data_IF_354734087149
#
_entry.id   IF_354734087149
#
_cell.length_a   1.000
_cell.length_b   1.000
_cell.length_c   1.000
_cell.angle_alpha   90.00
_cell.angle_beta   90.00
_cell.angle_gamma   90.00
#
_symmetry.space_group_name_H-M   'P 1'
#
loop_
_entity.id
_entity.type
_entity.pdbx_description
1 polymer ?
#
# COMPACT_ATOMS: atom_id res chain seq x y z
N UNK A 1 -0.66 9.37 -8.50
CA UNK A 1 -0.47 8.46 -8.51
C UNK A 1 0.00 7.26 -8.51
N UNK A 2 0.84 6.44 -8.19
CA UNK A 2 1.35 5.15 -8.66
C UNK A 2 1.31 4.31 -7.03
N UNK A 3 1.84 3.25 -7.00
CA UNK A 3 1.71 2.05 -5.98
C UNK A 3 2.45 2.90 -4.63
N UNK A 4 3.25 3.28 -5.23
CA UNK A 4 4.43 3.55 -4.20
C UNK A 4 4.54 4.84 -3.61
N UNK A 5 3.23 5.86 -3.93
CA UNK A 5 2.91 6.44 -3.47
C UNK A 5 2.11 6.59 -2.31
N UNK A 6 1.22 5.59 -3.03
CA UNK A 6 0.00 5.25 -2.05
C UNK A 6 0.41 4.36 -0.48
N UNK A 7 1.72 3.61 -0.86
CA UNK A 7 2.00 2.87 0.24
C UNK A 7 2.79 4.19 0.91
N UNK A 8 3.37 4.95 0.63
CA UNK A 8 4.40 5.73 1.16
C UNK A 8 3.52 6.91 2.43
N UNK A 9 2.69 7.03 1.32
CA UNK A 9 1.11 8.09 2.07
C UNK A 9 0.61 7.00 3.43
N UNK A 10 0.65 6.14 3.14
CA UNK A 10 -0.32 5.04 3.98
C UNK A 10 0.79 4.91 5.50
N UNK A 11 2.05 4.91 5.21
CA UNK A 11 3.22 5.12 6.37
C UNK A 11 3.43 6.56 6.92
N UNK A 12 3.06 7.73 5.89
CA UNK A 12 2.90 8.77 6.21
C UNK A 12 2.23 9.47 7.53
N UNK A 13 0.90 8.90 7.14
CA UNK A 13 -0.42 8.60 7.64
C UNK A 13 -0.78 7.73 9.42
N UNK A 14 0.21 6.57 9.09
CA UNK A 14 0.49 6.14 10.18
C UNK A 14 1.22 6.05 11.28
N UNK A 15 2.83 6.81 10.51
CA UNK A 15 3.74 7.19 11.81
C UNK A 15 3.71 8.65 12.41
N UNK A 16 3.32 9.54 11.67
CA UNK A 16 3.02 10.49 11.89
C UNK A 16 1.99 11.35 12.17
N UNK A 17 0.58 10.95 11.47
CA UNK A 17 -0.99 11.45 11.46
C UNK A 17 -1.14 10.41 13.04
N UNK A 18 -0.88 9.05 13.17
CA UNK A 18 -1.76 8.41 13.93
C UNK A 18 -2.90 8.01 13.51
N UNK A 19 -3.28 7.28 12.35
CA UNK A 19 -3.95 6.87 11.09
C UNK A 19 -3.72 5.68 10.19
N UNK A 20 -4.60 4.57 9.94
CA UNK A 20 -4.34 3.91 8.96
C UNK A 20 -5.07 4.59 8.03
N UNK A 21 -4.90 5.14 7.39
CA UNK A 21 -5.06 5.92 6.03
C UNK A 21 -4.20 5.42 4.64
N UNK A 22 -4.70 5.22 3.35
CA UNK A 22 -3.97 5.37 2.33
C UNK A 22 -4.87 6.32 1.33
N UNK A 23 -4.54 6.42 0.09
CA UNK A 23 -5.29 6.97 -1.29
C UNK A 23 -5.67 5.58 -1.85
N UNK A 24 -7.23 5.67 -2.00
CA UNK A 24 -7.65 4.97 -2.85
C UNK A 24 -8.05 5.21 -4.17
N UNK A 25 -7.97 4.12 -4.98
CA UNK A 25 -7.93 4.52 -6.45
C UNK A 25 -9.08 5.09 -6.91
N UNK A 26 -9.94 5.47 -6.10
CA UNK A 26 -11.35 6.07 -6.55
C UNK A 26 -12.01 6.48 -4.93
N UNK A 27 -12.02 8.16 -4.94
CA UNK A 27 -12.58 8.99 -3.94
C UNK A 27 -13.90 9.78 -4.41
N UNK A 28 -14.87 10.58 -3.83
CA UNK A 28 -15.55 11.76 -4.03
C UNK A 28 -14.15 12.98 -3.42
N UNK A 29 -14.05 14.01 -3.94
CA UNK A 29 -13.60 15.28 -3.56
C UNK A 29 -13.89 15.68 -2.14
N UNK A 30 -13.41 16.43 -1.43
CA UNK A 30 -13.79 16.99 -0.10
C UNK A 30 -15.25 17.55 -0.08
N UNK A 31 -14.99 18.38 -1.54
CA UNK A 31 -16.02 19.56 -1.65
C UNK A 31 -17.47 19.01 -2.34
N UNK A 32 -17.09 17.46 -2.50
CA UNK A 32 -18.37 16.55 -2.78
C UNK A 32 -18.67 16.46 -4.69
N UNK A 33 -17.91 17.86 -4.96
CA UNK A 33 -17.91 17.78 -6.69
C UNK A 33 -17.87 17.13 -7.67
N UNK A 34 -16.38 16.34 -7.39
CA UNK A 34 -15.68 15.95 -8.59
C UNK A 34 -15.48 14.44 -8.28
N UNK A 35 -15.31 13.32 -9.11
CA UNK A 35 -14.54 12.42 -8.71
C UNK A 35 -13.04 12.20 -9.23
N UNK A 36 -12.41 12.06 -7.72
CA UNK A 36 -10.67 11.68 -8.07
C UNK A 36 -10.50 10.35 -8.30
N UNK A 37 -9.77 10.24 -9.74
CA UNK A 37 -9.64 8.94 -9.79
C UNK A 37 -7.53 8.64 -10.10
N UNK A 38 -6.90 7.55 -9.99
CA UNK A 38 -5.74 6.83 -9.63
C UNK A 38 -5.55 5.77 -10.59
N UNK A 39 -5.34 6.64 -11.95
CA UNK A 39 -5.30 5.34 -12.62
C UNK A 39 -4.45 4.03 -12.49
N UNK A 40 -2.98 4.89 -12.33
CA UNK A 40 -1.60 4.13 -11.87
C UNK A 40 -1.74 3.23 -10.61
N UNK A 41 -2.89 3.65 -9.63
CA UNK A 41 -2.77 3.25 -8.34
C UNK A 41 -2.05 1.58 -8.11
N UNK A 42 -1.97 1.25 -9.00
CA UNK A 42 -1.58 -0.20 -9.01
C UNK A 42 0.18 -0.73 -9.74
N UNK A 43 0.27 0.64 -9.82
CA UNK A 43 1.64 0.42 -11.39
C UNK A 43 2.61 0.76 -9.97
N UNK A 44 3.83 0.34 -10.62
CA UNK A 44 5.28 0.24 -9.48
C UNK A 44 5.70 1.59 -10.33
N UNK A 45 6.33 2.53 -9.61
CA UNK A 45 7.33 3.51 -9.78
C UNK A 45 8.23 3.39 -10.64
N UNK A 46 8.80 2.37 -10.82
CA UNK A 46 10.10 2.19 -11.58
C UNK A 46 9.44 1.81 -13.06
N UNK A 47 8.36 0.82 -13.08
CA UNK A 47 7.81 0.34 -14.32
C UNK A 47 7.39 1.72 -15.45
N UNK A 48 6.60 2.83 -14.60
CA UNK A 48 6.36 4.47 -15.12
C UNK A 48 7.73 4.77 -15.52
N UNK A 49 8.80 4.84 -14.68
CA UNK A 49 9.89 5.39 -14.90
C UNK A 49 10.99 4.99 -16.11
N UNK A 50 10.50 3.75 -16.15
CA UNK A 50 11.29 2.94 -17.44
C UNK A 50 10.18 3.55 -18.30
N UNK A 51 9.16 3.39 -18.53
CA UNK A 51 8.17 3.72 -19.73
C UNK A 51 8.41 5.46 -19.89
N UNK A 52 8.36 6.23 -19.08
CA UNK A 52 8.54 7.61 -19.25
C UNK A 52 9.85 8.16 -19.96
N UNK A 53 10.83 7.12 -19.71
CA UNK A 53 12.54 7.28 -20.49
C UNK A 53 12.25 6.34 -21.87
N UNK A 54 11.60 5.54 -22.06
CA UNK A 54 11.39 4.57 -23.27
C UNK A 54 10.57 5.71 -24.47
N UNK A 55 9.75 6.37 -23.67
CA UNK A 55 8.60 7.22 -24.58
C UNK A 55 9.65 8.88 -24.90
N UNK A 56 10.67 9.00 -23.96
CA UNK A 56 10.91 10.38 -24.23
C UNK A 56 10.28 11.11 -23.26
N UNK A 57 9.35 11.11 -22.32
CA UNK A 57 8.51 11.88 -22.05
C UNK A 57 9.62 13.98 -21.61
N UNK A 58 9.22 14.70 -22.15
CA UNK A 58 9.42 16.13 -20.96
C UNK A 58 9.59 15.88 -19.77
N UNK A 59 10.13 15.25 -19.06
CA UNK A 59 9.63 15.60 -17.19
C UNK A 59 10.41 16.73 -16.54
N UNK A 60 9.87 17.64 -16.38
CA UNK A 60 10.15 18.53 -15.74
C UNK A 60 10.92 18.10 -13.93
N UNK A 61 12.18 19.26 -13.45
CA UNK A 61 12.96 18.40 -12.77
C UNK A 61 12.03 19.01 -11.38
N UNK A 62 11.12 18.29 -10.36
CA UNK A 62 10.88 19.09 -9.12
C UNK A 62 11.95 19.66 -7.76
N UNK A 63 12.61 20.87 -7.98
CA UNK A 63 13.21 21.22 -7.34
C UNK A 63 12.48 22.35 -5.84
N UNK A 64 11.24 22.35 -6.51
CA UNK A 64 10.62 23.16 -5.33
C UNK A 64 9.85 22.90 -4.17
N UNK A 65 10.16 21.52 -3.61
CA UNK A 65 9.43 21.43 -2.34
C UNK A 65 10.54 21.06 -1.26
N UNK A 66 10.52 22.35 -0.59
CA UNK A 66 11.83 22.65 0.87
C UNK A 66 10.31 21.97 2.12
N UNK A 67 9.45 21.55 2.01
CA UNK A 67 9.05 21.55 3.48
C UNK A 67 9.23 20.38 3.87
N UNK A 68 9.14 20.55 5.32
CA UNK A 68 9.33 19.27 6.07
C UNK A 68 8.57 18.11 5.80
N UNK A 69 6.93 18.33 5.30
CA UNK A 69 6.55 17.02 4.86
C UNK A 69 7.48 16.11 3.71
N UNK A 70 7.57 16.94 3.05
CA UNK A 70 9.09 16.50 1.74
C UNK A 70 10.10 15.94 2.32
N UNK A 71 10.39 16.43 3.20
CA UNK A 71 11.48 15.35 3.99
C UNK A 71 11.09 14.04 4.65
N UNK A 72 9.69 14.13 5.45
CA UNK A 72 9.19 12.77 5.88
C UNK A 72 9.48 11.84 4.54
N UNK A 73 8.48 12.22 3.73
CA UNK A 73 7.92 12.03 2.66
C UNK A 73 9.83 10.84 1.83
N UNK A 74 10.63 11.77 1.64
CA UNK A 74 11.63 11.00 1.26
C UNK A 74 12.35 10.11 2.45
N UNK A 75 11.80 10.41 3.82
CA UNK A 75 12.54 9.21 4.37
C UNK A 75 11.68 7.95 4.57
N UNK A 76 10.63 8.22 4.24
CA UNK A 76 10.16 6.93 4.50
C UNK A 76 10.18 6.15 3.08
N UNK A 77 10.13 6.98 1.86
CA UNK A 77 10.50 6.04 0.31
C UNK A 77 11.78 5.56 0.66
N UNK A 78 12.90 6.00 1.36
CA UNK A 78 13.91 5.60 1.47
C UNK A 78 14.19 4.07 2.29
N UNK A 79 12.75 4.54 3.28
CA UNK A 79 12.70 2.79 4.13
C UNK A 79 12.22 1.50 2.99
N UNK A 80 11.25 2.51 2.72
CA UNK A 80 10.63 1.32 1.41
C UNK A 80 11.23 0.38 0.56
N UNK A 81 12.34 1.71 0.04
CA UNK A 81 13.59 1.32 -1.14
C UNK A 81 14.27 -0.23 -0.14
N UNK A 82 14.79 0.02 1.02
CA UNK A 82 15.69 -0.79 1.45
C UNK A 82 14.76 -1.96 1.83
N UNK A 83 13.51 -1.49 2.39
CA UNK A 83 13.02 -3.09 2.82
C UNK A 83 12.46 -3.81 1.22
N UNK A 84 12.25 -3.23 0.35
CA UNK A 84 12.07 -4.15 -0.89
C UNK A 84 13.52 -4.50 -1.30
N UNK A 85 14.57 -4.15 -1.47
CA UNK A 85 15.75 -4.56 -1.99
C UNK A 85 15.89 -5.88 -0.41
N UNK A 86 15.88 -6.26 0.71
CA UNK A 86 16.25 -6.78 1.93
C UNK A 86 15.02 -8.12 1.73
N UNK A 87 13.97 -7.53 1.31
CA UNK A 87 12.81 -8.31 1.55
C UNK A 87 11.60 -8.21 -0.07
N UNK A 88 12.13 -8.62 -0.98
CA UNK A 88 11.47 -8.44 -2.45
C UNK A 88 9.62 -9.06 -2.08
N UNK A 89 9.11 -7.95 -3.18
CA UNK A 89 7.91 -7.83 -2.94
C UNK A 89 7.41 -7.47 -1.30
N UNK A 90 7.96 -6.76 -0.71
CA UNK A 90 7.14 -6.43 0.67
C UNK A 90 6.31 -5.15 0.29
N UNK A 91 6.41 -4.05 -0.62
CA UNK A 91 5.49 -3.11 -1.11
C UNK A 91 4.51 -3.61 -1.23
N UNK A 92 4.39 -4.43 -2.13
CA UNK A 92 2.66 -5.47 -2.91
C UNK A 92 2.13 -5.54 -1.64
N UNK A 93 2.93 -6.96 -1.09
CA UNK A 93 1.86 -7.02 0.89
C UNK A 93 1.64 -6.40 1.57
N UNK A 94 1.81 -4.92 1.60
CA UNK A 94 1.51 -3.52 2.03
C UNK A 94 0.49 -3.09 1.38
N UNK A 95 0.11 -3.06 0.22
CA UNK A 95 -0.53 -2.89 -0.62
C UNK A 95 -1.48 -3.92 -0.61
N UNK A 96 -1.01 -5.00 -0.61
CA UNK A 96 -2.45 -5.89 -0.60
C UNK A 96 -2.73 -5.87 1.20
N UNK A 97 -2.29 -5.60 2.33
CA UNK A 97 -3.25 -5.71 3.46
C UNK A 97 -3.82 -4.26 3.25
N UNK A 98 -3.79 -3.28 2.82
CA UNK A 98 -4.27 -2.73 2.45
C UNK A 98 -6.09 -2.74 2.08
N UNK A 99 -5.79 -3.81 1.08
CA UNK A 99 -7.02 -4.04 0.34
C UNK A 99 -7.98 -5.49 1.08
N UNK A 100 -7.19 -5.80 2.43
CA UNK A 100 -7.69 -7.28 2.96
C UNK A 100 -8.05 -6.55 4.54
N UNK A 101 -8.88 -5.94 5.09
CA UNK A 101 -8.92 -5.35 6.57
C UNK A 101 -9.84 -6.29 7.29
N UNK A 102 -9.65 -6.73 8.60
CA UNK A 102 -10.59 -7.30 9.11
C UNK A 102 -10.51 -6.83 10.52
N UNK A 103 -11.76 -6.20 10.31
CA UNK A 103 -12.30 -4.77 11.51
C UNK A 103 -12.13 -5.64 12.84
N UNK A 104 -12.67 -6.52 12.75
CA UNK A 104 -13.04 -7.25 14.24
C UNK A 104 -11.48 -7.36 14.98
N UNK A 105 -10.14 -7.39 14.41
CA UNK A 105 -8.92 -7.38 15.17
C UNK A 105 -8.26 -6.00 14.63
N UNK A 106 -9.17 -4.82 14.30
CA UNK A 106 -8.62 -3.56 14.91
C UNK A 106 -9.15 -2.96 16.03
N UNK A 107 -8.82 -1.57 16.92
CA UNK A 107 -9.38 -1.29 18.15
C UNK A 107 -10.22 -0.10 17.45
N UNK A 108 -10.51 0.09 16.51
CA UNK A 108 -11.60 1.23 16.27
C UNK A 108 -12.93 0.89 16.58
N UNK A 109 -12.80 1.38 17.45
CA UNK A 109 -15.04 1.04 18.00
C UNK A 109 -15.75 1.45 16.76
N UNK A 110 -15.66 2.04 16.07
CA UNK A 110 -16.76 2.30 14.77
C UNK A 110 -16.62 1.31 13.52
N UNK A 111 -15.72 0.43 13.84
CA UNK A 111 -15.11 -0.44 12.79
C UNK A 111 -15.80 -1.71 13.14
N UNK A 112 -15.58 -1.79 14.84
CA UNK A 112 -15.87 -3.32 15.46
C UNK A 112 -15.99 -2.56 17.18
N UNK A 113 -17.72 -2.72 17.83
CA UNK A 113 -17.59 -2.83 18.82
C UNK A 113 -17.42 -4.05 19.50
N UNK A 114 -15.83 -3.96 19.87
CA UNK A 114 -14.98 -5.40 20.85
C UNK A 114 -15.62 -4.91 22.09
N UNK A 115 -16.32 -3.56 22.11
CA UNK A 115 -16.71 -3.20 23.86
C UNK A 115 -17.89 -4.21 24.39
N UNK A 116 -18.93 -4.31 23.56
CA UNK A 116 -20.12 -5.15 24.25
C UNK A 116 -20.15 -6.42 23.62
N UNK A 117 -18.89 -7.03 22.97
CA UNK A 117 -18.89 -8.43 22.47
C UNK A 117 -19.63 -9.36 23.96
N UNK A 118 -20.43 -10.07 23.73
CA UNK A 118 -20.84 -11.64 24.40
C UNK A 118 -20.78 -12.58 23.84
N UNK A 119 -20.16 -13.53 24.70
CA UNK A 119 -19.73 -14.88 24.45
C UNK A 119 -21.50 -15.49 23.73
N UNK A 120 -21.22 -16.08 22.66
CA UNK A 120 -22.36 -16.97 21.85
C UNK A 120 -22.28 -18.23 22.60
N UNK A 121 -21.71 -18.51 22.62
CA UNK A 121 -21.36 -20.54 23.01
C UNK A 121 -21.49 -21.39 21.99
N UNK A 122 -21.84 -20.72 20.32
CA UNK A 122 -21.06 -20.78 19.55
C UNK A 122 -19.68 -21.05 18.65
N UNK A 123 -19.44 -21.44 17.93
CA UNK A 123 -18.05 -20.86 16.70
C UNK A 123 -18.77 -20.25 15.65
N UNK A 124 -18.10 -19.03 15.52
CA UNK A 124 -18.43 -17.79 14.52
C UNK A 124 -17.69 -19.08 13.28
N UNK A 125 -19.20 -18.95 11.57
CA UNK A 125 -18.13 -19.87 11.37
C UNK A 125 -17.11 -18.93 10.06
N UNK A 126 -17.47 -17.53 9.86
CA UNK A 126 -16.45 -17.05 9.20
C UNK A 126 -14.66 -16.00 10.50
N UNK A 127 -15.05 -17.07 12.11
CA UNK A 127 -14.08 -16.47 12.45
C UNK A 127 -12.67 -16.57 11.95
N UNK A 128 -11.87 -15.03 12.20
CA UNK A 128 -10.14 -14.96 11.61
C UNK A 128 -9.17 -16.13 12.22
N UNK A 129 -9.22 -17.27 11.59
CA UNK A 129 -7.95 -18.44 11.86
C UNK A 129 -6.90 -17.85 11.34
N UNK A 130 -6.63 -16.60 10.99
CA UNK A 130 -5.12 -15.98 10.64
C UNK A 130 -4.20 -16.69 11.19
N UNK A 131 -4.56 -17.07 12.58
CA UNK A 131 -2.88 -17.76 13.45
C UNK A 131 -3.19 -18.60 14.21
N UNK A 132 -4.10 -19.74 13.21
CA UNK A 132 -4.67 -21.43 13.64
C UNK A 132 -4.36 -21.89 12.38
N UNK A 133 -4.16 -21.13 11.37
CA UNK A 133 -4.06 -22.06 10.09
C UNK A 133 -2.79 -22.23 10.01
N UNK A 134 -2.19 -23.27 9.47
CA UNK A 134 -0.70 -23.98 9.90
C UNK A 134 -0.44 -23.67 8.85
N UNK A 135 -1.48 -23.58 7.52
CA UNK A 135 -0.92 -23.43 6.14
C UNK A 135 -0.97 -21.79 5.53
N UNK A 136 -0.49 -20.72 6.70
CA UNK A 136 -0.02 -19.45 6.00
C UNK A 136 1.37 -20.03 5.87
N UNK A 137 1.55 -20.30 4.34
CA UNK A 137 2.63 -19.76 3.68
C UNK A 137 2.50 -18.56 3.34
N UNK A 138 3.33 -17.66 3.06
CA UNK A 138 3.65 -16.32 3.65
C UNK A 138 4.23 -16.46 1.69
N UNK A 139 3.19 -15.40 0.71
CA UNK A 139 3.01 -15.59 -0.68
C UNK A 139 4.71 -15.40 -1.14
N UNK A 140 5.38 -16.77 -1.68
CA UNK A 140 6.64 -16.44 -2.15
C UNK A 140 6.82 -15.62 -3.16
N UNK A 141 7.51 -14.51 -3.96
CA UNK A 141 7.03 -13.85 -5.00
C UNK A 141 7.61 -15.21 -5.97
N UNK A 142 7.02 -15.50 -6.65
CA UNK A 142 7.11 -16.07 -8.16
C UNK A 142 7.43 -14.91 -9.07
N UNK A 143 8.68 -15.02 -8.88
CA UNK A 143 10.24 -14.31 -10.06
C UNK A 143 9.89 -15.21 -11.09
N UNK A 144 8.89 -15.54 -11.87
CA UNK A 144 8.83 -15.88 -13.21
C UNK A 144 10.22 -16.12 -13.96
N UNK A 145 10.71 -16.93 -14.52
CA UNK A 145 12.24 -16.96 -14.91
C UNK A 145 12.02 -15.82 -16.11
N UNK A 146 10.98 -16.40 -16.82
CA UNK A 146 10.93 -15.72 -18.10
C UNK A 146 10.87 -14.04 -18.44
N UNK A 147 10.38 -13.70 -16.66
CA UNK A 147 10.48 -12.30 -16.66
C UNK A 147 11.73 -11.49 -16.87
N UNK A 148 12.96 -12.43 -16.61
CA UNK A 148 14.46 -11.89 -16.67
C UNK A 148 14.58 -12.10 -18.51
N UNK A 149 14.51 -13.05 -18.86
CA UNK A 149 14.55 -13.16 -20.63
C UNK A 149 14.24 -11.90 -21.41
N UNK A 150 13.38 -11.22 -21.23
CA UNK A 150 12.63 -9.81 -21.70
C UNK A 150 14.10 -8.63 -21.37
N UNK A 151 14.61 -8.57 -20.70
CA UNK A 151 15.63 -7.14 -20.50
C UNK A 151 17.15 -7.72 -21.12
N UNK A 152 17.82 -8.94 -21.78
CA UNK A 152 18.41 -9.47 -23.21
C UNK A 152 18.31 -9.06 -24.53
N UNK A 153 17.56 -8.19 -25.00
CA UNK A 153 17.54 -7.76 -26.45
C UNK A 153 17.96 -6.44 -26.46
#
# INVERSE_FOLDING_TARGET
HHRDDIVATFFLNMFFGGKLKGMPPKLVSDNGEFMVIRPLAYVKEADTARWAEHMQFPIIPCNLCGSQEHLQRKQVGHMLKEWEKQHPGRTEMILQSLQNVVPSHLMDRQLHNFHDLQTTGMPVEDGDKAFDDETFEPPVARIDADSIALVRQ
#
